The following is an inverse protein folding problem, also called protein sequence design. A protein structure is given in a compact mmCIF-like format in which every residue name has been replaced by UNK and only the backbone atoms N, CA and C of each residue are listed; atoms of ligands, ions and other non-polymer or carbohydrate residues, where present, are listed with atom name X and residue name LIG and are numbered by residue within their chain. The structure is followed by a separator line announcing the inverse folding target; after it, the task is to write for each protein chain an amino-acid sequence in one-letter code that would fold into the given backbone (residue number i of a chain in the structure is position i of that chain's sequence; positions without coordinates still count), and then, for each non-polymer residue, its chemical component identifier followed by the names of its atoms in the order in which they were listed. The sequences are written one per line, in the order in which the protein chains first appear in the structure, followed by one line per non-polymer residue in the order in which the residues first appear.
data_IF_025477742072
#
_entry.id   IF_025477742072
#
_cell.length_a   1.000
_cell.length_b   1.000
_cell.length_c   1.000
_cell.angle_alpha   90.00
_cell.angle_beta   90.00
_cell.angle_gamma   90.00
#
_symmetry.space_group_name_H-M   'P 1'
#
loop_
_entity.id
_entity.type
_entity.pdbx_description
1 polymer ?
2 polymer ?
3 non-polymer ?
4 non-polymer ?
5 non-polymer ?
6 water ?
#
# COMPACT_ATOMS: atom_id res chain seq x y z
N UNK A 1 21.13 7.86 2.23
CA UNK A 1 21.37 7.06 1.40
C UNK A 1 20.95 7.07 -0.11
N UNK A 2 21.40 6.12 -0.93
CA UNK A 2 20.68 5.67 -2.12
C UNK A 2 19.26 5.21 -1.85
N UNK A 3 19.03 4.52 -0.73
CA UNK A 3 17.69 4.04 -0.43
C UNK A 3 16.72 5.18 -0.09
N UNK A 4 17.20 6.18 0.67
CA UNK A 4 16.39 7.36 1.00
C UNK A 4 16.13 8.21 -0.24
N UNK A 5 17.13 8.35 -1.12
CA UNK A 5 16.93 9.06 -2.39
C UNK A 5 15.93 8.37 -3.29
N UNK A 6 15.92 7.03 -3.28
CA UNK A 6 14.97 6.29 -4.12
C UNK A 6 13.53 6.54 -3.66
N UNK A 7 13.35 6.70 -2.36
CA UNK A 7 12.04 7.08 -1.80
C UNK A 7 11.63 8.45 -2.31
N UNK A 8 12.53 9.42 -2.26
CA UNK A 8 12.20 10.78 -2.71
C UNK A 8 11.90 10.81 -4.20
N UNK A 9 12.68 10.08 -4.98
CA UNK A 9 12.45 10.02 -6.43
C UNK A 9 11.05 9.47 -6.75
N UNK A 10 10.66 8.38 -6.09
CA UNK A 10 9.36 7.77 -6.41
C UNK A 10 8.19 8.64 -5.96
N UNK A 11 8.34 9.31 -4.83
CA UNK A 11 7.33 10.27 -4.40
C UNK A 11 7.13 11.37 -5.43
N UNK A 12 8.23 11.91 -5.98
CA UNK A 12 8.13 12.89 -7.07
C UNK A 12 7.40 12.30 -8.27
N UNK A 13 7.74 11.06 -8.65
CA UNK A 13 7.14 10.38 -9.81
C UNK A 13 5.63 10.16 -9.61
N UNK A 14 5.26 9.75 -8.40
CA UNK A 14 3.84 9.52 -8.09
C UNK A 14 3.03 10.82 -8.14
N UNK A 15 3.61 11.92 -7.66
CA UNK A 15 2.95 13.22 -7.77
C UNK A 15 2.83 13.68 -9.22
N UNK A 16 3.88 13.42 -10.01
CA UNK A 16 3.87 13.75 -11.43
C UNK A 16 2.84 12.90 -12.17
N UNK A 17 2.77 11.60 -11.85
CA UNK A 17 1.79 10.69 -12.47
C UNK A 17 0.37 11.20 -12.24
N UNK A 18 0.10 11.67 -11.01
CA UNK A 18 -1.19 12.26 -10.65
C UNK A 18 -1.48 13.53 -11.46
N UNK A 19 -0.54 14.46 -11.47
CA UNK A 19 -0.68 15.70 -12.25
C UNK A 19 -0.93 15.45 -13.74
N UNK A 20 -0.23 14.49 -14.32
CA UNK A 20 -0.42 14.14 -15.73
C UNK A 20 -1.82 13.57 -16.02
N UNK A 21 -2.33 12.80 -15.06
CA UNK A 21 -3.68 12.21 -15.18
C UNK A 21 -4.76 13.29 -15.05
N UNK A 22 -4.56 14.24 -14.13
CA UNK A 22 -5.47 15.36 -13.97
C UNK A 22 -5.50 16.27 -15.20
N UNK A 23 -4.34 16.52 -15.79
CA UNK A 23 -4.25 17.19 -17.08
C UNK A 23 -5.05 16.48 -18.16
N UNK A 24 -4.92 15.15 -18.26
CA UNK A 24 -5.70 14.35 -19.20
C UNK A 24 -7.21 14.48 -18.96
N UNK A 25 -7.61 14.41 -17.68
CA UNK A 25 -9.01 14.50 -17.26
C UNK A 25 -9.61 15.85 -17.64
N UNK A 26 -8.91 16.93 -17.30
CA UNK A 26 -9.38 18.28 -17.57
C UNK A 26 -9.52 18.54 -19.08
N UNK A 27 -8.55 18.10 -19.86
CA UNK A 27 -8.59 18.26 -21.30
C UNK A 27 -9.74 17.45 -21.93
N UNK A 28 -9.88 16.19 -21.52
CA UNK A 28 -10.92 15.33 -22.03
C UNK A 28 -12.29 15.85 -21.65
N UNK A 29 -12.45 16.38 -20.44
CA UNK A 29 -13.73 16.95 -20.03
C UNK A 29 -14.11 18.19 -20.86
N UNK A 30 -13.11 18.95 -21.29
CA UNK A 30 -13.34 20.14 -22.12
C UNK A 30 -13.80 19.75 -23.52
N UNK A 31 -13.14 18.75 -24.10
CA UNK A 31 -13.54 18.21 -25.39
C UNK A 31 -14.95 17.60 -25.32
N UNK A 32 -15.19 16.80 -24.28
CA UNK A 32 -16.51 16.23 -24.03
C UNK A 32 -17.60 17.31 -24.04
N UNK A 33 -17.35 18.41 -23.35
CA UNK A 33 -18.30 19.53 -23.28
C UNK A 33 -18.51 20.17 -24.64
N UNK A 34 -17.41 20.39 -25.35
CA UNK A 34 -17.45 20.93 -26.71
C UNK A 34 -18.32 20.04 -27.60
N UNK A 35 -18.06 18.73 -27.55
CA UNK A 35 -18.84 17.75 -28.33
C UNK A 35 -20.30 17.70 -27.94
N UNK A 36 -20.57 17.69 -26.63
CA UNK A 36 -21.94 17.59 -26.11
C UNK A 36 -22.78 18.79 -26.55
N UNK A 37 -22.14 19.96 -26.62
CA UNK A 37 -22.77 21.18 -27.10
C UNK A 37 -23.29 21.01 -28.52
N UNK A 38 -22.46 20.44 -29.40
CA UNK A 38 -22.88 20.15 -30.77
C UNK A 38 -24.03 19.14 -30.82
N UNK A 39 -23.95 18.09 -30.01
CA UNK A 39 -24.98 17.06 -30.01
C UNK A 39 -26.34 17.61 -29.55
N UNK A 40 -26.34 18.48 -28.54
CA UNK A 40 -27.57 19.14 -28.10
C UNK A 40 -28.20 20.02 -29.17
N UNK A 41 -27.39 20.82 -29.87
CA UNK A 41 -27.92 21.64 -30.97
C UNK A 41 -28.53 20.77 -32.06
N UNK A 42 -27.83 19.68 -32.39
CA UNK A 42 -28.32 18.71 -33.40
C UNK A 42 -29.63 18.04 -32.95
N UNK A 43 -29.71 17.64 -31.69
CA UNK A 43 -30.94 17.05 -31.15
C UNK A 43 -32.14 17.98 -31.32
N UNK A 44 -31.94 19.24 -30.94
CA UNK A 44 -32.99 20.24 -31.09
C UNK A 44 -33.45 20.37 -32.55
N UNK A 45 -32.51 20.34 -33.49
CA UNK A 45 -32.86 20.41 -34.92
C UNK A 45 -33.68 19.20 -35.34
N UNK A 46 -33.23 18.01 -34.95
CA UNK A 46 -33.99 16.78 -35.21
C UNK A 46 -35.42 16.84 -34.61
N UNK A 47 -35.55 17.30 -33.37
CA UNK A 47 -36.86 17.39 -32.69
C UNK A 47 -37.85 18.28 -33.42
N UNK A 48 -37.36 19.43 -33.90
CA UNK A 48 -38.14 20.37 -34.72
C UNK A 48 -38.75 19.70 -35.93
N UNK A 49 -38.03 18.71 -36.47
CA UNK A 49 -38.37 18.11 -37.74
C UNK A 49 -38.95 16.71 -37.66
N UNK A 50 -39.37 16.31 -36.46
CA UNK A 50 -39.83 14.94 -36.25
C UNK A 50 -41.05 14.62 -37.11
N UNK A 51 -41.93 15.61 -37.27
CA UNK A 51 -43.16 15.44 -38.06
C UNK A 51 -42.94 15.11 -39.53
N UNK A 52 -41.78 15.48 -40.06
CA UNK A 52 -41.42 15.20 -41.46
C UNK A 52 -41.14 13.73 -41.73
N UNK A 53 -40.86 12.95 -40.69
CA UNK A 53 -40.38 11.56 -40.80
C UNK A 53 -39.29 11.39 -41.87
N UNK A 54 -38.30 12.28 -41.83
CA UNK A 54 -37.16 12.22 -42.73
C UNK A 54 -36.31 11.05 -42.26
N UNK A 55 -36.06 10.06 -43.13
CA UNK A 55 -35.29 8.90 -42.68
C UNK A 55 -33.87 9.25 -42.24
N UNK A 56 -33.27 10.26 -42.87
CA UNK A 56 -31.92 10.68 -42.53
C UNK A 56 -31.89 11.33 -41.15
N UNK A 57 -32.89 12.18 -40.85
CA UNK A 57 -33.00 12.74 -39.49
C UNK A 57 -33.31 11.68 -38.45
N UNK A 58 -34.11 10.69 -38.80
CA UNK A 58 -34.45 9.65 -37.85
C UNK A 58 -33.24 8.75 -37.55
N UNK A 59 -32.40 8.55 -38.56
CA UNK A 59 -31.13 7.87 -38.32
C UNK A 59 -30.19 8.65 -37.39
N UNK A 60 -30.12 9.96 -37.58
CA UNK A 60 -29.36 10.84 -36.69
C UNK A 60 -29.88 10.78 -35.25
N UNK A 61 -31.20 10.78 -35.10
CA UNK A 61 -31.84 10.59 -33.78
C UNK A 61 -31.38 9.30 -33.10
N UNK A 62 -31.37 8.20 -33.85
CA UNK A 62 -30.90 6.93 -33.30
C UNK A 62 -29.44 6.96 -32.85
N UNK A 63 -28.61 7.66 -33.62
CA UNK A 63 -27.20 7.86 -33.22
C UNK A 63 -27.15 8.65 -31.93
N UNK A 64 -27.90 9.75 -31.87
CA UNK A 64 -27.96 10.59 -30.67
C UNK A 64 -28.29 9.78 -29.41
N UNK A 65 -29.29 8.92 -29.51
CA UNK A 65 -29.80 8.24 -28.33
C UNK A 65 -29.25 6.81 -28.12
N UNK A 66 -28.34 6.37 -28.99
CA UNK A 66 -27.66 5.07 -28.80
C UNK A 66 -26.83 5.05 -27.51
N UNK A 67 -26.66 3.87 -26.96
CA UNK A 67 -25.68 3.64 -25.90
C UNK A 67 -24.66 2.63 -26.43
N UNK A 68 -23.71 2.22 -25.60
CA UNK A 68 -22.70 1.21 -25.99
C UNK A 68 -23.30 -0.15 -26.42
N UNK A 69 -24.53 -0.42 -26.01
CA UNK A 69 -25.26 -1.63 -26.45
C UNK A 69 -25.88 -1.46 -27.83
N UNK A 70 -25.80 -0.25 -28.37
CA UNK A 70 -26.40 0.04 -29.67
C UNK A 70 -27.62 0.96 -29.56
N UNK A 71 -28.47 0.89 -30.58
CA UNK A 71 -29.64 1.73 -30.65
C UNK A 71 -30.62 1.39 -29.54
N UNK A 72 -31.29 2.42 -29.01
CA UNK A 72 -32.40 2.16 -28.12
C UNK A 72 -33.62 1.97 -29.03
N UNK A 73 -34.50 1.08 -28.59
CA UNK A 73 -35.71 0.70 -29.31
C UNK A 73 -35.44 0.39 -30.79
N UNK A 74 -34.69 -0.68 -31.07
CA UNK A 74 -34.29 -1.04 -32.44
C UNK A 74 -35.43 -1.09 -33.48
N UNK A 75 -35.21 -0.36 -34.56
CA UNK A 75 -36.02 -0.33 -35.80
C UNK A 75 -37.50 0.01 -35.68
N UNK B 1 9.67 2.14 13.30
CA UNK B 1 8.99 3.02 14.29
C UNK B 1 8.23 4.13 13.59
N UNK B 2 8.06 5.26 14.27
CA UNK B 2 7.20 6.35 13.79
C UNK B 2 7.56 6.87 12.39
N UNK B 3 8.85 7.09 12.13
CA UNK B 3 9.28 7.69 10.86
C UNK B 3 9.04 6.76 9.68
N UNK B 4 9.42 5.49 9.83
CA UNK B 4 9.15 4.50 8.78
C UNK B 4 7.64 4.40 8.52
N UNK B 5 6.84 4.31 9.58
CA UNK B 5 5.39 4.27 9.43
C UNK B 5 4.80 5.48 8.72
N UNK B 6 5.28 6.68 9.07
CA UNK B 6 4.82 7.90 8.42
C UNK B 6 5.20 7.96 6.93
N UNK B 7 6.39 7.46 6.61
CA UNK B 7 6.84 7.40 5.21
C UNK B 7 5.92 6.46 4.41
N UNK B 8 5.64 5.28 4.97
CA UNK B 8 4.75 4.32 4.31
C UNK B 8 3.34 4.90 4.11
N UNK B 9 2.82 5.59 5.12
CA UNK B 9 1.50 6.22 5.04
C UNK B 9 1.45 7.30 3.95
N UNK B 10 2.47 8.14 3.89
CA UNK B 10 2.61 9.14 2.81
C UNK B 10 2.63 8.51 1.40
N UNK B 11 3.47 7.49 1.22
CA UNK B 11 3.54 6.80 -0.07
C UNK B 11 2.16 6.24 -0.45
N UNK B 12 1.44 5.68 0.52
CA UNK B 12 0.09 5.13 0.24
C UNK B 12 -0.87 6.23 -0.24
N UNK B 13 -0.88 7.38 0.45
CA UNK B 13 -1.72 8.52 0.06
C UNK B 13 -1.39 9.02 -1.35
N UNK B 14 -0.09 9.14 -1.67
CA UNK B 14 0.30 9.51 -3.01
C UNK B 14 -0.20 8.50 -4.04
N UNK B 15 -0.07 7.20 -3.73
CA UNK B 15 -0.52 6.15 -4.64
C UNK B 15 -2.03 6.20 -4.85
N UNK B 16 -2.80 6.29 -3.75
CA UNK B 16 -4.26 6.44 -3.86
C UNK B 16 -4.67 7.69 -4.66
N UNK B 17 -3.98 8.82 -4.45
CA UNK B 17 -4.22 10.03 -5.25
C UNK B 17 -3.96 9.81 -6.73
N UNK B 18 -2.84 9.17 -7.05
CA UNK B 18 -2.50 8.85 -8.43
C UNK B 18 -3.64 8.03 -9.08
N UNK B 19 -4.08 6.99 -8.37
CA UNK B 19 -5.07 6.07 -8.93
C UNK B 19 -6.46 6.71 -9.09
N UNK B 20 -6.82 7.61 -8.18
CA UNK B 20 -8.07 8.36 -8.31
C UNK B 20 -8.02 9.29 -9.53
N UNK B 21 -6.86 9.94 -9.73
CA UNK B 21 -6.66 10.79 -10.90
C UNK B 21 -6.71 9.99 -12.20
N UNK B 22 -6.10 8.80 -12.22
CA UNK B 22 -6.15 7.94 -13.41
C UNK B 22 -7.57 7.47 -13.73
N UNK B 23 -8.32 7.11 -12.69
CA UNK B 23 -9.73 6.74 -12.85
C UNK B 23 -10.55 7.88 -13.46
N UNK B 24 -10.35 9.10 -12.96
CA UNK B 24 -11.01 10.28 -13.48
C UNK B 24 -10.65 10.54 -14.94
N UNK B 25 -9.36 10.41 -15.27
CA UNK B 25 -8.91 10.59 -16.66
C UNK B 25 -9.54 9.55 -17.58
N UNK B 26 -9.55 8.29 -17.15
CA UNK B 26 -10.10 7.20 -17.98
C UNK B 26 -11.60 7.39 -18.24
N UNK B 27 -12.34 7.79 -17.22
CA UNK B 27 -13.77 8.04 -17.34
C UNK B 27 -14.03 9.25 -18.26
N UNK B 28 -13.26 10.32 -18.08
CA UNK B 28 -13.39 11.51 -18.94
C UNK B 28 -13.10 11.17 -20.39
N UNK B 29 -12.06 10.38 -20.63
CA UNK B 29 -11.74 9.94 -21.99
C UNK B 29 -12.83 9.08 -22.62
N UNK B 30 -13.44 8.21 -21.83
CA UNK B 30 -14.55 7.37 -22.30
C UNK B 30 -15.77 8.20 -22.68
N UNK B 31 -16.14 9.15 -21.83
CA UNK B 31 -17.28 10.02 -22.10
C UNK B 31 -17.05 10.82 -23.36
N UNK B 32 -15.85 11.38 -23.48
CA UNK B 32 -15.46 12.14 -24.63
C UNK B 32 -15.56 11.31 -25.91
N UNK B 33 -15.09 10.07 -25.85
CA UNK B 33 -15.09 9.17 -27.00
C UNK B 33 -16.52 8.80 -27.40
N UNK B 34 -17.40 8.66 -26.40
CA UNK B 34 -18.81 8.34 -26.60
C UNK B 34 -19.44 9.44 -27.43
N UNK B 35 -19.23 10.69 -27.04
CA UNK B 35 -19.79 11.83 -27.78
C UNK B 35 -19.14 12.05 -29.13
N UNK B 36 -17.82 11.87 -29.18
CA UNK B 36 -17.12 12.01 -30.42
C UNK B 36 -17.57 11.01 -31.47
N UNK B 37 -17.75 9.74 -31.07
CA UNK B 37 -18.24 8.73 -31.99
C UNK B 37 -19.57 9.11 -32.60
N UNK B 38 -20.44 9.75 -31.82
CA UNK B 38 -21.74 10.18 -32.35
C UNK B 38 -21.59 11.23 -33.43
N UNK B 39 -20.76 12.24 -33.17
CA UNK B 39 -20.56 13.33 -34.12
C UNK B 39 -19.91 12.80 -35.40
N UNK B 40 -18.94 11.92 -35.25
CA UNK B 40 -18.30 11.32 -36.43
C UNK B 40 -19.30 10.55 -37.27
N UNK B 41 -20.17 9.76 -36.62
CA UNK B 41 -21.20 9.04 -37.36
C UNK B 41 -22.19 9.97 -38.02
N UNK B 42 -22.62 11.00 -37.30
CA UNK B 42 -23.48 12.02 -37.91
C UNK B 42 -22.77 12.70 -39.07
N UNK B 43 -21.47 12.98 -38.93
CA UNK B 43 -20.72 13.50 -40.06
C UNK B 43 -20.79 12.57 -41.29
N UNK B 44 -20.63 11.27 -41.07
CA UNK B 44 -20.67 10.32 -42.18
C UNK B 44 -22.03 10.34 -42.87
N UNK B 45 -23.09 10.45 -42.07
CA UNK B 45 -24.44 10.51 -42.62
C UNK B 45 -24.59 11.75 -43.50
N UNK B 46 -24.09 12.88 -43.02
CA UNK B 46 -24.17 14.11 -43.80
C UNK B 46 -23.37 13.99 -45.10
N UNK B 47 -22.23 13.30 -45.05
CA UNK B 47 -21.38 13.10 -46.22
C UNK B 47 -22.02 12.19 -47.26
N UNK B 48 -22.74 11.15 -46.82
CA UNK B 48 -23.60 10.33 -47.70
C UNK B 48 -24.58 11.19 -48.51
N UNK B 49 -25.01 12.29 -47.92
CA UNK B 49 -26.15 13.05 -48.41
C UNK B 49 -25.80 14.46 -48.90
N UNK B 50 -24.50 14.74 -48.99
CA UNK B 50 -23.97 16.05 -49.38
C UNK B 50 -24.54 16.62 -50.68
N UNK B 51 -24.85 15.74 -51.64
CA UNK B 51 -25.37 16.13 -52.94
C UNK B 51 -26.77 16.71 -52.95
N UNK B 52 -27.66 16.12 -52.15
CA UNK B 52 -29.09 16.50 -52.12
C UNK B 52 -29.39 17.91 -51.61
N UNK B 53 -28.36 18.64 -51.19
CA UNK B 53 -28.49 20.04 -50.74
C UNK B 53 -29.72 20.31 -49.85
N UNK B 54 -29.83 19.55 -48.75
CA UNK B 54 -30.96 19.66 -47.84
C UNK B 54 -30.68 20.75 -46.80
N UNK B 55 -31.61 21.72 -46.65
CA UNK B 55 -31.37 22.82 -45.72
C UNK B 55 -31.26 22.39 -44.24
N UNK B 56 -31.94 21.30 -43.85
CA UNK B 56 -31.86 20.83 -42.47
C UNK B 56 -30.47 20.23 -42.21
N UNK B 57 -30.03 19.34 -43.11
CA UNK B 57 -28.70 18.76 -43.03
C UNK B 57 -27.61 19.83 -43.10
N UNK B 58 -27.86 20.88 -43.89
CA UNK B 58 -26.89 21.98 -43.94
C UNK B 58 -26.71 22.65 -42.57
N UNK B 59 -27.81 22.83 -41.84
CA UNK B 59 -27.75 23.34 -40.47
C UNK B 59 -26.93 22.41 -39.57
N UNK B 60 -27.11 21.11 -39.75
CA UNK B 60 -26.39 20.13 -38.94
C UNK B 60 -24.90 20.16 -39.28
N UNK B 61 -24.57 20.23 -40.57
CA UNK B 61 -23.19 20.31 -41.06
C UNK B 61 -22.49 21.55 -40.49
N UNK B 62 -23.19 22.69 -40.48
CA UNK B 62 -22.65 23.90 -39.90
C UNK B 62 -22.36 23.77 -38.43
N UNK B 63 -23.19 23.01 -37.70
CA UNK B 63 -22.88 22.72 -36.30
C UNK B 63 -21.64 21.83 -36.16
N UNK B 64 -21.53 20.79 -36.98
CA UNK B 64 -20.39 19.88 -36.90
C UNK B 64 -19.05 20.63 -37.03
N UNK B 65 -19.00 21.58 -37.96
CA UNK B 65 -17.76 22.28 -38.27
C UNK B 65 -17.60 23.64 -37.59
N UNK B 66 -18.57 24.02 -36.75
CA UNK B 66 -18.45 25.25 -35.94
C UNK B 66 -17.37 25.12 -34.89
N UNK B 67 -16.81 26.24 -34.48
CA UNK B 67 -15.69 26.19 -33.55
C UNK B 67 -15.83 27.14 -32.36
N UNK B 68 -15.38 26.66 -31.20
CA UNK B 68 -15.42 27.39 -29.94
C UNK B 68 -14.35 28.48 -29.90
N UNK C 3 -44.24 11.51 -28.81
CA UNK C 3 -43.33 11.23 -29.97
C UNK C 3 -42.38 10.08 -29.66
N UNK C 4 -42.01 9.32 -30.70
CA UNK C 4 -41.00 8.27 -30.58
C UNK C 4 -39.61 8.81 -30.21
N UNK C 5 -39.27 10.02 -30.68
CA UNK C 5 -38.03 10.69 -30.27
C UNK C 5 -37.95 10.82 -28.73
N UNK C 6 -39.05 11.26 -28.12
CA UNK C 6 -39.11 11.43 -26.65
C UNK C 6 -39.04 10.10 -25.91
N UNK C 7 -39.64 9.05 -26.49
CA UNK C 7 -39.57 7.72 -25.88
C UNK C 7 -38.14 7.17 -25.97
N UNK C 8 -37.48 7.38 -27.12
CA UNK C 8 -36.09 6.99 -27.27
C UNK C 8 -35.17 7.75 -26.32
N UNK C 9 -35.38 9.06 -26.21
CA UNK C 9 -34.60 9.89 -25.27
C UNK C 9 -34.74 9.39 -23.83
N UNK C 10 -35.96 9.03 -23.43
CA UNK C 10 -36.18 8.50 -22.09
C UNK C 10 -35.53 7.11 -21.91
N UNK C 11 -35.70 6.23 -22.89
CA UNK C 11 -35.07 4.90 -22.84
C UNK C 11 -33.53 5.00 -22.71
N UNK C 12 -32.91 5.90 -23.50
CA UNK C 12 -31.47 6.15 -23.36
C UNK C 12 -31.08 6.55 -21.93
N UNK C 13 -31.83 7.49 -21.35
CA UNK C 13 -31.54 7.98 -20.03
C UNK C 13 -31.67 6.85 -18.98
N UNK C 14 -32.63 5.96 -19.16
CA UNK C 14 -32.80 4.85 -18.21
C UNK C 14 -31.63 3.88 -18.30
N UNK C 15 -31.18 3.61 -19.52
CA UNK C 15 -30.04 2.72 -19.74
C UNK C 15 -28.76 3.30 -19.14
N UNK C 16 -28.53 4.59 -19.38
CA UNK C 16 -27.33 5.28 -18.86
C UNK C 16 -27.36 5.38 -17.32
N UNK C 17 -28.53 5.64 -16.75
CA UNK C 17 -28.66 5.63 -15.30
C UNK C 17 -28.41 4.22 -14.73
N UNK C 18 -28.97 3.20 -15.39
CA UNK C 18 -28.67 1.81 -15.00
C UNK C 18 -27.14 1.59 -15.03
N UNK C 19 -26.49 2.00 -16.11
CA UNK C 19 -25.03 1.87 -16.27
C UNK C 19 -24.27 2.58 -15.15
N UNK C 20 -24.65 3.82 -14.86
CA UNK C 20 -24.04 4.60 -13.80
C UNK C 20 -24.15 3.89 -12.46
N UNK C 21 -25.36 3.44 -12.13
CA UNK C 21 -25.62 2.76 -10.86
C UNK C 21 -24.76 1.49 -10.71
N UNK C 22 -24.69 0.69 -11.77
CA UNK C 22 -23.85 -0.53 -11.77
C UNK C 22 -22.35 -0.21 -11.60
N UNK C 23 -21.86 0.79 -12.34
CA UNK C 23 -20.50 1.28 -12.15
C UNK C 23 -20.24 1.65 -10.68
N UNK C 24 -21.14 2.41 -10.10
CA UNK C 24 -21.06 2.81 -8.71
C UNK C 24 -21.05 1.62 -7.74
N UNK C 25 -21.91 0.63 -7.97
CA UNK C 25 -21.93 -0.57 -7.15
C UNK C 25 -20.64 -1.37 -7.30
N UNK C 26 -20.12 -1.43 -8.53
CA UNK C 26 -18.90 -2.20 -8.78
C UNK C 26 -17.72 -1.57 -8.03
N UNK C 27 -17.60 -0.25 -8.11
CA UNK C 27 -16.53 0.48 -7.44
C UNK C 27 -16.67 0.37 -5.92
N UNK C 28 -17.89 0.50 -5.41
CA UNK C 28 -18.14 0.39 -3.97
C UNK C 28 -17.73 -0.99 -3.46
N UNK C 29 -18.09 -2.02 -4.22
CA UNK C 29 -17.72 -3.39 -3.89
C UNK C 29 -16.20 -3.61 -3.91
N UNK C 30 -15.51 -3.01 -4.89
CA UNK C 30 -14.06 -3.05 -4.96
C UNK C 30 -13.41 -2.39 -3.72
N UNK C 31 -13.88 -1.19 -3.36
CA UNK C 31 -13.35 -0.46 -2.21
C UNK C 31 -13.56 -1.25 -0.90
N UNK C 32 -14.76 -1.79 -0.74
CA UNK C 32 -15.12 -2.64 0.39
C UNK C 32 -14.22 -3.87 0.49
N UNK C 33 -13.99 -4.54 -0.63
CA UNK C 33 -13.16 -5.74 -0.65
C UNK C 33 -11.71 -5.40 -0.30
N UNK C 34 -11.23 -4.25 -0.78
CA UNK C 34 -9.88 -3.77 -0.45
C UNK C 34 -9.70 -3.71 1.06
N UNK C 35 -10.60 -2.99 1.74
CA UNK C 35 -10.50 -2.82 3.18
C UNK C 35 -10.76 -4.11 3.92
N UNK C 36 -11.69 -4.91 3.42
CA UNK C 36 -11.96 -6.18 4.08
C UNK C 36 -10.76 -7.12 3.98
N UNK C 37 -10.12 -7.11 2.82
CA UNK C 37 -8.91 -7.92 2.61
C UNK C 37 -7.85 -7.57 3.65
N UNK C 38 -7.76 -6.29 4.02
CA UNK C 38 -6.78 -5.88 5.05
C UNK C 38 -7.15 -6.43 6.43
N UNK C 39 -8.43 -6.40 6.76
CA UNK C 39 -8.88 -6.91 8.05
C UNK C 39 -8.60 -8.40 8.17
N UNK C 40 -8.84 -9.12 7.08
CA UNK C 40 -8.57 -10.57 7.02
C UNK C 40 -7.07 -10.88 7.16
N UNK C 41 -6.21 -10.12 6.48
CA UNK C 41 -4.76 -10.27 6.64
C UNK C 41 -4.31 -9.99 8.06
N UNK C 42 -4.91 -8.99 8.68
CA UNK C 42 -4.63 -8.69 10.09
C UNK C 42 -5.12 -9.79 11.04
N UNK C 43 -6.31 -10.33 10.76
CA UNK C 43 -6.82 -11.48 11.51
C UNK C 43 -5.84 -12.68 11.44
N UNK C 44 -5.33 -12.97 10.25
CA UNK C 44 -4.40 -14.09 10.09
C UNK C 44 -3.12 -13.83 10.88
N UNK C 45 -2.65 -12.58 10.88
CA UNK C 45 -1.46 -12.22 11.67
C UNK C 45 -1.72 -12.44 13.16
N UNK C 46 -2.88 -11.97 13.61
CA UNK C 46 -3.27 -12.20 15.00
C UNK C 46 -3.37 -13.69 15.34
N UNK C 47 -4.01 -14.48 14.48
CA UNK C 47 -4.15 -15.92 14.73
C UNK C 47 -2.78 -16.62 14.82
N UNK C 48 -1.87 -16.25 13.92
CA UNK C 48 -0.50 -16.77 13.95
C UNK C 48 0.25 -16.48 15.27
N UNK C 49 -0.13 -15.38 15.92
CA UNK C 49 0.58 -14.91 17.10
C UNK C 49 -0.21 -15.07 18.40
N UNK C 50 -1.29 -15.84 18.32
CA UNK C 50 -2.18 -16.13 19.47
C UNK C 50 -1.45 -16.65 20.72
N UNK C 51 -0.44 -17.49 20.52
CA UNK C 51 0.37 -18.04 21.63
C UNK C 51 1.10 -17.02 22.50
N UNK C 52 1.46 -15.87 21.92
CA UNK C 52 2.15 -14.81 22.67
C UNK C 52 1.32 -14.18 23.81
N UNK C 53 0.00 -14.37 23.79
CA UNK C 53 -0.93 -13.71 24.74
C UNK C 53 -0.75 -12.18 24.85
N UNK C 54 -0.56 -11.53 23.71
CA UNK C 54 -0.24 -10.10 23.67
C UNK C 54 -1.49 -9.23 23.91
N UNK C 55 -1.49 -8.41 24.97
CA UNK C 55 -2.70 -7.61 25.22
C UNK C 55 -3.00 -6.60 24.10
N UNK C 56 -1.97 -6.17 23.38
CA UNK C 56 -2.15 -5.25 22.25
C UNK C 56 -2.89 -5.98 21.13
N UNK C 57 -2.36 -7.14 20.73
CA UNK C 57 -3.02 -7.98 19.76
C UNK C 57 -4.47 -8.32 20.15
N UNK C 58 -4.72 -8.53 21.44
CA UNK C 58 -6.07 -8.83 21.91
C UNK C 58 -7.02 -7.65 21.67
N UNK C 59 -6.54 -6.43 21.88
CA UNK C 59 -7.34 -5.23 21.58
C UNK C 59 -7.65 -5.18 20.08
N UNK C 60 -6.66 -5.51 19.25
CA UNK C 60 -6.87 -5.55 17.81
C UNK C 60 -7.91 -6.60 17.41
N UNK C 61 -7.79 -7.80 17.97
CA UNK C 61 -8.77 -8.86 17.74
C UNK C 61 -10.18 -8.42 18.16
N UNK C 62 -10.28 -7.74 19.29
CA UNK C 62 -11.59 -7.21 19.70
C UNK C 62 -12.17 -6.23 18.71
N UNK C 63 -11.32 -5.45 18.06
CA UNK C 63 -11.78 -4.59 16.97
C UNK C 63 -12.22 -5.44 15.75
N UNK C 64 -11.40 -6.41 15.36
CA UNK C 64 -11.75 -7.26 14.21
C UNK C 64 -13.14 -7.90 14.33
N UNK C 65 -13.43 -8.45 15.52
CA UNK C 65 -14.69 -9.20 15.75
C UNK C 65 -15.86 -8.38 16.32
N UNK C 66 -15.70 -7.06 16.41
CA UNK C 66 -16.79 -6.20 16.87
C UNK C 66 -17.89 -6.06 15.80
N UNK C 67 -19.12 -5.90 16.27
CA UNK C 67 -20.27 -5.75 15.39
C UNK C 67 -20.81 -4.34 15.53
N UNK C 68 -21.51 -3.87 14.49
CA UNK C 68 -22.23 -2.60 14.50
C UNK C 68 -21.42 -1.42 15.06
N UNK D 3 -43.17 -2.27 -30.30
CA UNK D 3 -44.40 -2.55 -29.49
C UNK D 3 -44.40 -1.71 -28.20
N UNK D 4 -45.48 -0.96 -27.99
CA UNK D 4 -45.63 -0.10 -26.82
C UNK D 4 -45.61 -0.88 -25.49
N UNK D 5 -46.23 -2.06 -25.48
CA UNK D 5 -46.22 -2.90 -24.29
C UNK D 5 -44.79 -3.31 -23.94
N UNK D 6 -44.02 -3.68 -24.97
CA UNK D 6 -42.65 -4.15 -24.80
C UNK D 6 -41.76 -3.05 -24.25
N UNK D 7 -42.04 -1.81 -24.69
CA UNK D 7 -41.35 -0.61 -24.26
C UNK D 7 -41.65 -0.31 -22.77
N UNK D 8 -42.92 -0.40 -22.38
CA UNK D 8 -43.32 -0.21 -20.99
C UNK D 8 -42.64 -1.23 -20.10
N UNK D 9 -42.67 -2.49 -20.52
CA UNK D 9 -42.02 -3.57 -19.79
C UNK D 9 -40.53 -3.30 -19.63
N UNK D 10 -39.88 -2.88 -20.71
CA UNK D 10 -38.44 -2.62 -20.69
C UNK D 10 -38.08 -1.47 -19.76
N UNK D 11 -38.84 -0.38 -19.86
CA UNK D 11 -38.63 0.76 -18.98
C UNK D 11 -38.76 0.39 -17.51
N UNK D 12 -39.74 -0.44 -17.17
CA UNK D 12 -39.88 -0.93 -15.80
C UNK D 12 -38.66 -1.77 -15.35
N UNK D 13 -38.21 -2.68 -16.20
CA UNK D 13 -37.03 -3.50 -15.90
C UNK D 13 -35.79 -2.62 -15.66
N UNK D 14 -35.59 -1.63 -16.53
CA UNK D 14 -34.42 -0.75 -16.39
C UNK D 14 -34.46 0.04 -15.08
N UNK D 15 -35.64 0.53 -14.69
CA UNK D 15 -35.82 1.18 -13.40
C UNK D 15 -35.49 0.26 -12.22
N UNK D 16 -36.01 -0.97 -12.25
CA UNK D 16 -35.77 -1.95 -11.18
C UNK D 16 -34.29 -2.33 -11.10
N UNK D 17 -33.66 -2.55 -12.25
CA UNK D 17 -32.24 -2.85 -12.31
C UNK D 17 -31.40 -1.73 -11.69
N UNK D 18 -31.76 -0.47 -12.00
CA UNK D 18 -31.06 0.69 -11.42
C UNK D 18 -31.22 0.70 -9.91
N UNK D 19 -32.46 0.49 -9.46
CA UNK D 19 -32.77 0.46 -8.04
C UNK D 19 -32.03 -0.63 -7.27
N UNK D 20 -31.93 -1.81 -7.86
CA UNK D 20 -31.20 -2.91 -7.24
C UNK D 20 -29.71 -2.54 -7.10
N UNK D 21 -29.17 -1.90 -8.13
CA UNK D 21 -27.75 -1.57 -8.16
C UNK D 21 -27.43 -0.48 -7.15
N UNK D 22 -28.30 0.53 -7.06
CA UNK D 22 -28.16 1.56 -6.05
C UNK D 22 -28.22 0.97 -4.64
N UNK D 23 -29.07 -0.06 -4.45
CA UNK D 23 -29.18 -0.76 -3.18
C UNK D 23 -27.87 -1.49 -2.86
N UNK D 24 -27.32 -2.18 -3.86
CA UNK D 24 -26.00 -2.82 -3.74
C UNK D 24 -24.93 -1.79 -3.37
N UNK D 25 -24.93 -0.65 -4.05
CA UNK D 25 -23.90 0.38 -3.86
C UNK D 25 -23.96 0.93 -2.42
N UNK D 26 -25.18 1.24 -1.97
CA UNK D 26 -25.38 1.78 -0.63
C UNK D 26 -24.92 0.80 0.46
N UNK D 27 -25.23 -0.48 0.28
CA UNK D 27 -24.84 -1.52 1.23
C UNK D 27 -23.32 -1.72 1.28
N UNK D 28 -22.70 -1.81 0.09
CA UNK D 28 -21.25 -1.93 -0.01
C UNK D 28 -20.54 -0.72 0.59
N UNK D 29 -21.09 0.48 0.36
CA UNK D 29 -20.52 1.70 0.92
C UNK D 29 -20.57 1.70 2.46
N UNK D 30 -21.68 1.22 3.01
CA UNK D 30 -21.83 1.10 4.45
C UNK D 30 -20.82 0.08 5.04
N UNK D 31 -20.69 -1.08 4.40
CA UNK D 31 -19.72 -2.09 4.80
C UNK D 31 -18.28 -1.56 4.74
N UNK D 32 -17.97 -0.88 3.64
CA UNK D 32 -16.69 -0.20 3.45
C UNK D 32 -16.38 0.81 4.57
N UNK D 33 -17.35 1.65 4.94
CA UNK D 33 -17.14 2.59 6.04
C UNK D 33 -16.89 1.89 7.38
N UNK D 34 -17.62 0.80 7.61
CA UNK D 34 -17.50 0.01 8.85
C UNK D 34 -16.08 -0.60 8.98
N UNK D 35 -15.60 -1.16 7.87
CA UNK D 35 -14.26 -1.75 7.80
C UNK D 35 -13.19 -0.68 7.92
N UNK D 36 -13.38 0.42 7.22
CA UNK D 36 -12.39 1.52 7.25
C UNK D 36 -12.27 2.05 8.67
N UNK D 37 -13.40 2.13 9.37
CA UNK D 37 -13.41 2.56 10.76
C UNK D 37 -12.58 1.64 11.66
N UNK D 38 -12.67 0.34 11.42
CA UNK D 38 -11.87 -0.64 12.20
C UNK D 38 -10.39 -0.46 11.89
N UNK D 39 -10.07 -0.29 10.61
CA UNK D 39 -8.65 -0.09 10.20
C UNK D 39 -8.05 1.16 10.86
N UNK D 40 -8.83 2.22 10.94
CA UNK D 40 -8.39 3.45 11.61
C UNK D 40 -8.16 3.23 13.11
N UNK D 41 -9.04 2.45 13.76
CA UNK D 41 -8.85 2.12 15.17
C UNK D 41 -7.60 1.27 15.36
N UNK D 42 -7.41 0.29 14.49
CA UNK D 42 -6.20 -0.53 14.51
C UNK D 42 -4.94 0.32 14.32
N UNK D 43 -5.00 1.27 13.37
CA UNK D 43 -3.91 2.21 13.14
C UNK D 43 -3.52 2.99 14.42
N UNK D 44 -4.54 3.48 15.12
CA UNK D 44 -4.33 4.23 16.38
C UNK D 44 -3.56 3.40 17.39
N UNK D 45 -3.99 2.14 17.56
CA UNK D 45 -3.33 1.19 18.45
C UNK D 45 -1.87 0.96 18.06
N UNK D 46 -1.61 0.74 16.77
CA UNK D 46 -0.25 0.59 16.27
C UNK D 46 0.61 1.84 16.55
N UNK D 47 0.07 3.03 16.31
CA UNK D 47 0.82 4.28 16.51
C UNK D 47 1.24 4.47 17.98
N UNK D 48 0.41 4.02 18.92
CA UNK D 48 0.76 4.02 20.35
C UNK D 48 1.98 3.19 20.70
N UNK D 49 2.21 2.12 19.94
CA UNK D 49 3.26 1.19 20.24
C UNK D 49 4.45 1.30 19.30
N UNK D 50 4.53 2.44 18.59
CA UNK D 50 5.60 2.69 17.62
C UNK D 50 7.00 2.45 18.19
N UNK D 51 7.22 2.94 19.41
CA UNK D 51 8.52 2.88 20.06
C UNK D 51 8.90 1.50 20.58
N UNK D 52 7.90 0.64 20.77
CA UNK D 52 8.14 -0.73 21.22
C UNK D 52 8.85 -1.57 20.17
N UNK D 53 8.89 -1.08 18.93
CA UNK D 53 9.48 -1.78 17.79
C UNK D 53 9.01 -3.24 17.62
N UNK D 54 7.72 -3.48 17.85
CA UNK D 54 7.18 -4.84 17.83
C UNK D 54 7.06 -5.36 16.38
N UNK D 55 7.74 -6.48 16.05
CA UNK D 55 7.69 -7.00 14.68
C UNK D 55 6.27 -7.40 14.19
N UNK D 56 5.42 -7.88 15.07
CA UNK D 56 4.04 -8.22 14.69
C UNK D 56 3.25 -6.96 14.33
N UNK D 57 3.35 -5.91 15.14
CA UNK D 57 2.68 -4.64 14.84
C UNK D 57 3.24 -3.98 13.59
N UNK D 58 4.51 -4.22 13.32
CA UNK D 58 5.13 -3.68 12.11
C UNK D 58 4.51 -4.34 10.88
N UNK D 59 4.25 -5.66 10.97
CA UNK D 59 3.54 -6.38 9.91
C UNK D 59 2.13 -5.84 9.69
N UNK D 60 1.44 -5.55 10.80
CA UNK D 60 0.08 -5.04 10.72
C UNK D 60 0.09 -3.66 10.07
N UNK D 61 1.06 -2.82 10.44
CA UNK D 61 1.19 -1.49 9.81
C UNK D 61 1.46 -1.62 8.29
N UNK D 62 2.29 -2.59 7.90
CA UNK D 62 2.54 -2.81 6.48
C UNK D 62 1.23 -3.16 5.74
N UNK D 63 0.39 -3.96 6.38
CA UNK D 63 -0.94 -4.27 5.83
C UNK D 63 -1.81 -3.00 5.72
N UNK D 64 -1.86 -2.22 6.80
CA UNK D 64 -2.64 -0.99 6.79
C UNK D 64 -2.29 -0.07 5.63
N UNK D 65 -0.99 0.13 5.36
CA UNK D 65 -0.57 1.08 4.34
C UNK D 65 -0.25 0.48 2.98
N UNK D 66 -0.59 -0.80 2.81
CA UNK D 66 -0.40 -1.47 1.53
C UNK D 66 -1.37 -0.92 0.51
N UNK D 67 -0.89 -0.90 -0.72
CA UNK D 67 -1.65 -0.35 -1.79
C UNK D 67 -1.95 -1.50 -2.79
N UNK D 68 -1.18 -2.59 -2.70
CA UNK D 68 -1.45 -3.77 -3.54
C UNK D 68 -2.79 -4.37 -3.13
N UNK D 69 -3.65 -4.57 -4.12
CA UNK D 69 -5.02 -5.02 -3.89
C UNK D 69 -5.13 -6.55 -3.90
N UNK E 8 42.45 -9.78 36.31
CA UNK E 8 43.37 -9.18 35.34
C UNK E 8 44.79 -9.11 35.90
N UNK E 9 45.05 -8.10 36.72
CA UNK E 9 46.27 -7.98 37.49
C UNK E 9 46.24 -9.01 38.62
N UNK E 10 45.02 -9.34 39.06
CA UNK E 10 44.77 -10.34 40.11
C UNK E 10 44.98 -11.76 39.61
N UNK E 11 44.61 -12.02 38.36
CA UNK E 11 44.74 -13.35 37.75
C UNK E 11 46.20 -13.73 37.52
N UNK E 12 47.02 -12.74 37.16
CA UNK E 12 48.44 -12.97 36.91
C UNK E 12 49.21 -13.26 38.19
N UNK E 13 48.78 -12.63 39.29
CA UNK E 13 49.37 -12.87 40.62
C UNK E 13 49.04 -14.25 41.16
N UNK E 14 47.87 -14.78 40.79
CA UNK E 14 47.48 -16.15 41.19
C UNK E 14 48.30 -17.19 40.42
N UNK E 15 48.62 -16.87 39.16
CA UNK E 15 49.46 -17.75 38.34
C UNK E 15 50.92 -17.71 38.79
N UNK E 16 51.34 -16.56 39.33
CA UNK E 16 52.64 -16.42 39.95
C UNK E 16 52.69 -17.25 41.24
N UNK E 17 51.69 -17.05 42.09
CA UNK E 17 51.56 -17.73 43.39
C UNK E 17 51.55 -19.25 43.28
N UNK E 18 50.85 -19.78 42.28
CA UNK E 18 50.67 -21.21 42.10
C UNK E 18 51.91 -21.95 41.53
N UNK E 19 52.97 -21.20 41.26
CA UNK E 19 54.15 -21.77 40.58
C UNK E 19 55.00 -22.71 41.45
N UNK E 20 54.86 -22.61 42.78
CA UNK E 20 55.61 -23.46 43.71
C UNK E 20 54.84 -23.80 44.99
N UNK E 21 54.95 -25.05 45.47
CA UNK E 21 54.33 -25.44 46.74
C UNK E 21 55.19 -25.06 47.94
N UNK E 25 49.45 -25.96 50.81
CA UNK E 25 48.34 -26.82 50.39
C UNK E 25 46.99 -26.10 50.52
N UNK E 26 46.79 -25.38 51.61
CA UNK E 26 45.56 -24.62 51.84
C UNK E 26 45.39 -23.50 50.82
N UNK E 27 46.49 -22.82 50.49
CA UNK E 27 46.49 -21.71 49.55
C UNK E 27 46.34 -22.15 48.09
N UNK E 28 46.94 -23.28 47.74
CA UNK E 28 46.92 -23.77 46.35
C UNK E 28 45.54 -24.25 45.89
N UNK E 29 44.78 -24.85 46.81
CA UNK E 29 43.42 -25.30 46.51
C UNK E 29 42.46 -24.12 46.47
N UNK E 30 42.67 -23.18 47.40
CA UNK E 30 41.88 -21.94 47.47
C UNK E 30 42.06 -21.09 46.21
N UNK E 31 43.25 -21.15 45.63
CA UNK E 31 43.58 -20.40 44.41
C UNK E 31 42.98 -21.02 43.16
N UNK E 32 42.89 -22.34 43.11
CA UNK E 32 42.30 -23.03 41.96
C UNK E 32 40.77 -22.86 41.94
N UNK E 33 40.17 -22.83 43.13
CA UNK E 33 38.73 -22.53 43.27
C UNK E 33 38.41 -21.12 42.79
N UNK E 34 39.37 -20.21 42.92
CA UNK E 34 39.26 -18.87 42.35
C UNK E 34 39.19 -18.97 40.82
N UNK E 35 40.05 -19.81 40.25
CA UNK E 35 40.12 -20.02 38.80
C UNK E 35 38.95 -20.83 38.24
N UNK E 36 38.40 -21.71 39.07
CA UNK E 36 37.23 -22.52 38.68
C UNK E 36 36.00 -21.63 38.63
N UNK E 37 35.90 -20.71 39.59
CA UNK E 37 34.83 -19.72 39.61
C UNK E 37 34.97 -18.74 38.44
N UNK E 38 36.19 -18.25 38.24
CA UNK E 38 36.47 -17.24 37.22
C UNK E 38 36.28 -17.70 35.77
N UNK E 39 36.52 -18.99 35.50
CA UNK E 39 36.31 -19.55 34.16
C UNK E 39 34.82 -19.56 33.80
N UNK E 40 34.02 -20.17 34.67
CA UNK E 40 32.56 -20.16 34.54
C UNK E 40 32.00 -18.75 34.57
N UNK E 41 32.60 -17.89 35.38
CA UNK E 41 32.21 -16.49 35.48
C UNK E 41 32.52 -15.71 34.19
N UNK E 42 33.61 -16.08 33.52
CA UNK E 42 33.97 -15.47 32.25
C UNK E 42 33.05 -15.95 31.12
N UNK E 43 32.65 -17.22 31.19
CA UNK E 43 31.71 -17.81 30.24
C UNK E 43 30.32 -17.17 30.40
N UNK E 44 29.90 -16.99 31.66
CA UNK E 44 28.62 -16.36 31.98
C UNK E 44 28.54 -14.92 31.46
N UNK E 45 29.64 -14.18 31.59
CA UNK E 45 29.71 -12.78 31.20
C UNK E 45 29.76 -12.63 29.68
N UNK E 46 30.43 -13.57 29.03
CA UNK E 46 30.47 -13.62 27.57
C UNK E 46 29.07 -13.92 27.03
N UNK E 47 28.43 -14.93 27.61
CA UNK E 47 27.07 -15.30 27.23
C UNK E 47 26.09 -14.14 27.36
N UNK E 48 26.20 -13.38 28.44
CA UNK E 48 25.36 -12.20 28.66
C UNK E 48 25.57 -11.14 27.59
N UNK E 49 26.83 -10.94 27.20
CA UNK E 49 27.18 -9.95 26.19
C UNK E 49 26.74 -10.37 24.79
N UNK E 50 26.91 -11.65 24.48
CA UNK E 50 26.48 -12.21 23.20
C UNK E 50 24.98 -11.98 22.99
N UNK E 51 24.21 -12.10 24.07
CA UNK E 51 22.79 -11.78 24.03
C UNK E 51 22.52 -10.31 23.75
N UNK E 52 23.35 -9.42 24.28
CA UNK E 52 23.26 -8.00 23.96
C UNK E 52 23.57 -7.72 22.48
N UNK E 53 24.50 -8.48 21.91
CA UNK E 53 24.82 -8.36 20.48
C UNK E 53 23.64 -8.84 19.66
N UNK E 54 23.19 -10.06 19.93
CA UNK E 54 22.11 -10.67 19.17
C UNK E 54 20.86 -9.77 19.18
N UNK E 55 20.47 -9.29 20.37
CA UNK E 55 19.34 -8.38 20.50
C UNK E 55 19.47 -7.16 19.58
N UNK E 56 20.63 -6.51 19.61
CA UNK E 56 20.89 -5.32 18.82
C UNK E 56 20.93 -5.61 17.32
N UNK E 57 21.43 -6.79 16.95
CA UNK E 57 21.46 -7.20 15.55
C UNK E 57 20.06 -7.56 15.05
N UNK E 58 19.23 -8.02 15.97
CA UNK E 58 17.84 -8.39 15.66
C UNK E 58 17.03 -7.13 15.42
N UNK E 59 17.29 -6.10 16.22
CA UNK E 59 16.66 -4.80 16.02
C UNK E 59 17.10 -4.17 14.69
N UNK E 60 18.39 -4.27 14.36
CA UNK E 60 18.94 -3.73 13.11
C UNK E 60 18.31 -4.42 11.91
N UNK E 61 18.21 -5.75 11.99
CA UNK E 61 17.64 -6.55 10.94
C UNK E 61 16.15 -6.23 10.74
N UNK E 62 15.42 -6.04 11.84
CA UNK E 62 14.00 -5.70 11.78
C UNK E 62 13.81 -4.39 11.03
N UNK E 63 14.66 -3.43 11.32
CA UNK E 63 14.60 -2.13 10.65
C UNK E 63 14.91 -2.20 9.17
N UNK E 64 15.97 -2.92 8.81
CA UNK E 64 16.30 -3.15 7.41
C UNK E 64 15.22 -3.89 6.63
N UNK E 65 14.62 -4.90 7.25
CA UNK E 65 13.57 -5.69 6.61
C UNK E 65 12.30 -4.87 6.33
N UNK E 66 11.96 -3.99 7.26
CA UNK E 66 10.86 -3.04 7.13
C UNK E 66 11.11 -2.18 5.91
N UNK E 67 12.33 -1.63 5.86
CA UNK E 67 12.73 -0.73 4.78
C UNK E 67 12.80 -1.46 3.45
N UNK E 68 13.45 -2.63 3.42
CA UNK E 68 13.54 -3.46 2.20
C UNK E 68 12.14 -3.68 1.60
N UNK E 69 11.22 -4.10 2.44
CA UNK E 69 9.87 -4.41 1.98
C UNK E 69 9.14 -3.15 1.47
N UNK E 70 9.38 -2.02 2.14
CA UNK E 70 8.78 -0.75 1.71
C UNK E 70 9.27 -0.37 0.30
N UNK E 71 10.58 -0.47 0.08
CA UNK E 71 11.17 -0.23 -1.25
C UNK E 71 10.61 -1.14 -2.34
N UNK E 72 10.35 -2.41 -2.02
CA UNK E 72 9.75 -3.36 -2.99
C UNK E 72 8.34 -2.96 -3.37
N UNK E 73 7.57 -2.55 -2.36
CA UNK E 73 6.20 -2.11 -2.56
C UNK E 73 6.19 -0.83 -3.38
N UNK E 74 7.11 0.07 -3.05
CA UNK E 74 7.29 1.33 -3.79
C UNK E 74 7.50 1.09 -5.31
N UNK E 75 8.25 0.04 -5.64
CA UNK E 75 8.51 -0.29 -7.05
C UNK E 75 7.25 -0.49 -7.87
N UNK E 76 6.25 -1.15 -7.27
CA UNK E 76 5.00 -1.47 -7.94
C UNK E 76 4.00 -0.30 -8.02
N UNK E 77 4.25 0.78 -7.31
CA UNK E 77 3.28 1.89 -7.27
C UNK E 77 3.35 2.78 -8.50
N UNK F 8 36.31 -25.98 28.42
CA UNK F 8 35.64 -26.62 29.54
C UNK F 8 36.38 -27.88 30.00
N UNK F 9 36.50 -28.86 29.10
CA UNK F 9 37.26 -30.09 29.36
C UNK F 9 38.76 -29.80 29.35
N UNK F 10 39.17 -28.83 28.53
CA UNK F 10 40.56 -28.40 28.45
C UNK F 10 41.02 -27.82 29.79
N UNK F 11 40.16 -26.95 30.35
CA UNK F 11 40.48 -26.15 31.54
C UNK F 11 40.57 -26.97 32.83
N UNK F 12 39.45 -27.53 33.28
CA UNK F 12 39.37 -28.26 34.55
C UNK F 12 40.48 -29.29 34.74
N UNK F 13 40.82 -30.02 33.67
CA UNK F 13 41.88 -31.03 33.71
C UNK F 13 43.23 -30.43 34.14
N UNK F 14 43.53 -29.23 33.64
CA UNK F 14 44.73 -28.50 34.03
C UNK F 14 44.63 -28.04 35.50
N UNK F 15 43.44 -27.62 35.92
CA UNK F 15 43.20 -27.22 37.31
C UNK F 15 43.39 -28.39 38.29
N UNK F 16 43.17 -29.60 37.80
CA UNK F 16 43.37 -30.81 38.59
C UNK F 16 44.83 -31.23 38.72
N UNK F 17 45.60 -31.06 37.64
CA UNK F 17 47.04 -31.35 37.65
C UNK F 17 47.78 -30.50 38.67
N UNK F 18 47.32 -29.26 38.84
CA UNK F 18 47.98 -28.28 39.72
C UNK F 18 47.55 -28.38 41.19
N UNK F 19 46.67 -29.33 41.50
CA UNK F 19 46.15 -29.49 42.85
C UNK F 19 47.22 -29.96 43.84
N UNK F 20 48.11 -30.84 43.39
CA UNK F 20 49.18 -31.39 44.23
C UNK F 20 50.51 -31.53 43.49
N UNK F 21 51.63 -31.27 44.18
CA UNK F 21 52.95 -31.45 43.57
C UNK F 21 53.45 -32.89 43.68
N UNK F 25 58.06 -30.95 38.33
CA UNK F 25 57.05 -29.90 38.26
C UNK F 25 57.35 -28.85 37.19
N UNK F 26 58.20 -29.21 36.22
CA UNK F 26 58.45 -28.35 35.07
C UNK F 26 57.22 -28.28 34.17
N UNK F 27 56.35 -29.29 34.31
CA UNK F 27 55.08 -29.33 33.59
C UNK F 27 54.07 -28.31 34.13
N UNK F 28 54.20 -27.97 35.41
CA UNK F 28 53.28 -27.01 36.04
C UNK F 28 53.47 -25.59 35.51
N UNK F 29 54.69 -25.26 35.09
CA UNK F 29 55.00 -23.99 34.46
C UNK F 29 54.37 -23.96 33.06
N UNK F 30 54.41 -25.11 32.38
CA UNK F 30 53.81 -25.28 31.07
C UNK F 30 52.28 -25.25 31.13
N UNK F 31 51.73 -25.76 32.24
CA UNK F 31 50.29 -25.78 32.46
C UNK F 31 49.73 -24.41 32.84
N UNK F 32 50.48 -23.66 33.66
CA UNK F 32 50.06 -22.31 34.07
C UNK F 32 50.13 -21.32 32.91
N UNK F 33 51.09 -21.52 32.01
CA UNK F 33 51.20 -20.73 30.79
C UNK F 33 49.99 -20.99 29.88
N UNK F 34 49.50 -22.22 29.88
CA UNK F 34 48.29 -22.59 29.14
C UNK F 34 47.06 -21.88 29.69
N UNK F 35 47.06 -21.64 31.00
CA UNK F 35 46.00 -20.86 31.65
C UNK F 35 46.13 -19.37 31.34
N UNK F 36 47.37 -18.88 31.28
CA UNK F 36 47.67 -17.49 30.99
C UNK F 36 47.22 -17.11 29.57
N UNK F 37 47.51 -17.99 28.62
CA UNK F 37 47.17 -17.77 27.21
C UNK F 37 45.66 -17.88 27.00
N UNK F 38 45.03 -18.83 27.69
CA UNK F 38 43.57 -19.00 27.62
C UNK F 38 42.84 -17.77 28.12
N UNK F 39 43.23 -17.27 29.29
CA UNK F 39 42.73 -16.02 29.84
C UNK F 39 42.93 -14.87 28.83
N UNK F 40 44.10 -14.85 28.20
CA UNK F 40 44.37 -13.89 27.13
C UNK F 40 43.34 -13.99 26.02
N UNK F 41 43.12 -15.21 25.53
CA UNK F 41 42.16 -15.43 24.45
C UNK F 41 40.71 -15.28 24.93
N UNK F 42 40.52 -15.20 26.24
CA UNK F 42 39.21 -14.89 26.82
C UNK F 42 38.90 -13.39 26.78
N UNK F 43 39.84 -12.57 27.24
CA UNK F 43 39.64 -11.13 27.24
C UNK F 43 39.55 -10.57 25.82
N UNK F 44 40.32 -11.16 24.90
CA UNK F 44 40.36 -10.69 23.52
C UNK F 44 39.07 -11.06 22.79
N UNK F 45 38.51 -12.22 23.10
CA UNK F 45 37.21 -12.62 22.55
C UNK F 45 36.09 -11.75 23.09
N UNK F 46 36.19 -11.39 24.37
CA UNK F 46 35.23 -10.48 25.00
C UNK F 46 35.37 -9.08 24.40
N UNK F 47 36.60 -8.69 24.12
CA UNK F 47 36.90 -7.41 23.48
C UNK F 47 36.23 -7.28 22.11
N UNK F 48 36.36 -8.33 21.29
CA UNK F 48 35.73 -8.40 19.98
C UNK F 48 34.21 -8.27 20.08
N UNK F 49 33.67 -8.77 21.20
CA UNK F 49 32.23 -8.77 21.43
C UNK F 49 31.73 -7.38 21.88
N UNK F 50 32.51 -6.70 22.72
CA UNK F 50 32.16 -5.36 23.20
C UNK F 50 32.07 -4.37 22.04
N UNK F 51 32.93 -4.57 21.04
CA UNK F 51 33.02 -3.66 19.91
C UNK F 51 31.98 -3.99 18.84
N UNK F 52 31.51 -5.24 18.83
CA UNK F 52 30.36 -5.61 18.00
C UNK F 52 29.10 -4.92 18.51
N UNK F 53 28.96 -4.88 19.84
CA UNK F 53 27.87 -4.17 20.51
C UNK F 53 27.89 -2.68 20.21
N UNK F 54 29.07 -2.06 20.28
CA UNK F 54 29.21 -0.63 20.03
C UNK F 54 28.88 -0.28 18.58
N UNK F 55 29.22 -1.18 17.66
CA UNK F 55 28.94 -1.02 16.25
C UNK F 55 27.46 -1.19 15.95
N UNK F 56 26.84 -2.21 16.55
CA UNK F 56 25.40 -2.44 16.38
C UNK F 56 24.58 -1.26 16.91
N UNK F 57 25.01 -0.73 18.05
CA UNK F 57 24.42 0.48 18.62
C UNK F 57 24.57 1.68 17.69
N UNK F 58 25.73 1.80 17.07
CA UNK F 58 26.01 2.91 16.14
C UNK F 58 25.09 2.81 14.92
N UNK F 59 25.14 1.66 14.25
CA UNK F 59 24.31 1.36 13.10
C UNK F 59 22.83 1.64 13.35
N UNK F 60 22.32 1.19 14.50
CA UNK F 60 20.93 1.41 14.88
C UNK F 60 20.58 2.88 14.99
N UNK F 61 21.44 3.61 15.71
CA UNK F 61 21.24 5.03 15.92
C UNK F 61 21.21 5.81 14.61
N UNK F 62 22.18 5.53 13.73
CA UNK F 62 22.29 6.21 12.45
C UNK F 62 21.08 5.96 11.55
N UNK F 63 20.55 4.75 11.60
CA UNK F 63 19.43 4.40 10.75
C UNK F 63 18.16 5.12 11.19
N UNK F 64 17.93 5.18 12.50
CA UNK F 64 16.86 6.00 13.06
C UNK F 64 17.04 7.46 12.66
N UNK F 65 18.28 7.97 12.78
CA UNK F 65 18.58 9.35 12.42
C UNK F 65 18.27 9.60 10.95
N UNK F 66 18.67 8.67 10.09
CA UNK F 66 18.46 8.79 8.66
C UNK F 66 16.96 8.81 8.29
N UNK F 67 16.19 7.92 8.92
CA UNK F 67 14.75 7.86 8.67
C UNK F 67 14.04 9.11 9.21
N UNK F 68 14.40 9.53 10.42
CA UNK F 68 13.80 10.76 10.97
C UNK F 68 14.09 11.94 10.07
N UNK F 69 15.34 12.05 9.63
CA UNK F 69 15.78 13.14 8.78
C UNK F 69 15.13 13.09 7.40
N UNK F 70 14.99 11.88 6.84
CA UNK F 70 14.29 11.73 5.56
C UNK F 70 12.82 12.16 5.64
N UNK F 71 12.14 11.79 6.71
CA UNK F 71 10.76 12.23 6.94
C UNK F 71 10.63 13.76 6.97
N UNK F 72 11.50 14.43 7.73
CA UNK F 72 11.58 15.91 7.73
C UNK F 72 11.75 16.45 6.32
N UNK F 73 12.71 15.88 5.58
CA UNK F 73 13.00 16.34 4.22
C UNK F 73 11.77 16.10 3.34
N UNK F 74 11.16 14.93 3.46
CA UNK F 74 9.96 14.62 2.66
C UNK F 74 8.83 15.62 2.90
N UNK F 75 8.66 16.04 4.16
CA UNK F 75 7.65 17.04 4.53
C UNK F 75 7.97 18.48 4.05
N UNK F 76 9.23 18.72 3.68
CA UNK F 76 9.63 20.02 3.11
C UNK F 76 9.63 20.00 1.60
N UNK F 77 9.01 18.97 1.01
CA UNK F 77 9.11 18.76 -0.44
C UNK F 77 7.74 18.56 -1.07
X LIG G 1 -34.07 -0.62 -26.20
X LIG H 1 24.36 5.10 -0.29
X LIG H 1 24.77 3.96 0.50
X LIG H 1 24.91 4.98 -1.71
X LIG H 1 26.13 4.23 -1.75
X LIG I 1 16.87 -2.28 0.65
X LIG I 1 16.49 -2.76 -0.65
X LIG I 1 17.85 -1.12 0.49
X LIG I 1 17.83 -0.30 1.67
X LIG J 1 -25.43 22.66 -24.57
X LIG J 1 -24.93 22.20 -23.30
X LIG J 1 -24.55 23.81 -25.06
X LIG J 1 -24.71 23.97 -26.48
X LIG K 1 -27.17 12.45 -26.11
X LIG K 1 -26.23 12.35 -27.21
X LIG K 1 -28.40 13.21 -26.60
X LIG K 1 -27.99 14.42 -27.26
X LIG L 1 -12.50 22.78 -26.71
X LIG L 1 -12.22 22.76 -28.21
X LIG L 1 -12.04 21.60 -26.07
X LIG M 1 -38.01 6.67 -41.30
X LIG M 1 -38.64 7.63 -42.30
X LIG M 1 -37.95 7.21 -39.99
X LIG N 1 -0.34 12.96 -20.27
X LIG N 1 -0.86 14.23 -19.58
X LIG N 1 -0.19 11.87 -19.37
X LIG O 1 11.49 4.51 12.24
X LIG P 1 -11.10 2.98 -27.95
X LIG P 1 -9.78 3.52 -28.03
X LIG P 1 -11.38 2.46 -26.55
X LIG P 1 -11.50 1.03 -26.60
X LIG Q 1 -19.77 24.49 -25.28
X LIG Q 1 -18.62 24.63 -26.27
X LIG Q 1 -21.02 24.53 -25.91
X LIG R 1 -24.48 19.17 -47.37
X LIG R 1 -25.30 18.30 -46.42
X LIG R 1 -24.29 20.49 -46.89
X LIG S 1 -20.48 7.25 -16.43
X LIG S 1 -21.24 8.38 -15.97
X LIG S 1 -20.04 6.42 -15.22
X LIG S 1 -19.19 7.22 -14.39
X LIG T 1 -4.48 -12.95 19.13
X LIG T 1 -5.10 -12.59 20.48
X LIG T 1 -3.12 -12.60 19.04
X LIG U 1 5.83 0.33 14.38
X LIG U 1 6.86 0.23 15.37
X LIG U 1 4.68 -0.64 14.70
X LIG U 1 3.79 -0.06 15.67
X LIG V 1 -44.97 -8.48 -14.12
X LIG V 1 -45.36 -7.57 -13.07
X LIG V 1 -43.62 -9.07 -13.76
X LIG V 1 -42.67 -8.01 -13.66
X LIG W 1 -19.44 2.27 11.47
X LIG W 1 -19.58 3.01 10.15
X LIG W 1 -18.14 2.37 12.01
X LIG X 1 38.82 -20.47 23.79
X LIG X 1 38.83 -19.06 23.53
X LIG X 1 39.91 -21.17 22.98
X LIG X 1 39.92 -20.66 21.65
#
# INVERSE_FOLDING_TARGET
GASMDAIKKKMQMLKLDKENALDRAEQAEADKDFYFGKLRNIELICQENEGENDPVLQRIVDILYATDEGFVIPD
GASMDAIKKKMQMLKLDKENALDRAEQAEADKDFYFGKLRNIELICQENEGENDPVLQRIVDILYATDEGFVIPD
GASMDAIKKKMQMLKLDKENALDRAEQAEADKDFYFGKLRNIELICQENEGENDPVLQRIVDILYATDEGFVIPD
GASMDAIKKKMQMLKLDKENALDRAEQAEADKDFYFGKLRNIELICQENEGENDPVLQRIVDILYATDEGFVIPD
GGSGPLKPEEHEDILNKLLDPELAQSERTEALQQLRVNYGSFVSEYNDLEEKVAHAKEENLNMHQMLDQTLLELNNM
GGSGPLKPEEHEDILNKLLDPELAQSERTEALQQLRVNYGSFVSEYNDLEEKVAHAKEENLNMHQMLDQTLLELNNM
CL CL
EDO C1 O1 C2 O2
EDO C1 O1 C2 O2
EDO C1 O1 C2 O2
EDO C1 O1 C2 O2
EOH C1 C2 O
EOH C1 C2 O
EOH C1 C2 O
CL CL
EDO C1 O1 C2 O2
EOH C1 C2 O
EOH C1 C2 O
EDO C1 O1 C2 O2
EOH C1 C2 O
EDO C1 O1 C2 O2
EDO C1 O1 C2 O2
EOH C1 C2 O
EDO C1 O1 C2 O2
#
